data_IF_604087500174
#
_entry.id   IF_604087500174
#
_cell.length_a   1.000
_cell.length_b   1.000
_cell.length_c   1.000
_cell.angle_alpha   90.00
_cell.angle_beta   90.00
_cell.angle_gamma   90.00
#
_symmetry.space_group_name_H-M   'P 1'
#
loop_
_entity.id
_entity.type
_entity.pdbx_description
1 polymer ?
#
# COMPACT_ATOMS: atom_id res chain seq x y z
N UNK A 1 70.11 -17.39 -5.62
CA UNK A 1 71.42 -16.31 -5.12
C UNK A 1 71.43 -17.03 -3.57
N UNK A 2 70.81 -17.80 -2.50
CA UNK A 2 71.45 -18.41 -1.47
C UNK A 2 72.23 -19.32 -1.91
N UNK A 3 72.33 -20.42 -2.81
CA UNK A 3 72.84 -21.44 -3.48
C UNK A 3 74.52 -20.99 -4.02
N UNK A 4 74.32 -19.63 -4.35
CA UNK A 4 75.39 -18.73 -5.20
C UNK A 4 76.56 -18.42 -3.84
N UNK A 5 75.99 -18.02 -2.51
CA UNK A 5 76.45 -17.40 -1.51
C UNK A 5 76.90 -18.78 -0.86
N UNK A 6 76.44 -19.47 -0.55
CA UNK A 6 76.57 -21.14 0.46
C UNK A 6 77.79 -21.47 -0.92
N UNK A 7 78.18 -21.36 -1.64
CA UNK A 7 78.81 -22.60 -2.68
C UNK A 7 79.78 -21.46 -2.74
N UNK A 8 79.95 -20.37 -2.81
CA UNK A 8 81.37 -19.04 -2.59
C UNK A 8 81.64 -19.15 -0.90
N UNK A 9 80.99 -19.58 -0.24
CA UNK A 9 81.85 -19.23 1.13
C UNK A 9 82.51 -21.11 1.58
N UNK A 10 81.62 -22.32 0.71
CA UNK A 10 82.67 -23.76 1.12
C UNK A 10 83.78 -23.45 -0.08
N UNK A 11 83.36 -22.35 -1.26
CA UNK A 11 84.81 -22.68 -1.75
C UNK A 11 85.96 -21.58 -1.23
N UNK A 12 85.87 -20.70 -0.68
CA UNK A 12 86.48 -20.04 0.50
C UNK A 12 87.19 -20.85 1.68
N UNK A 13 86.12 -21.65 2.76
CA UNK A 13 86.44 -22.76 3.70
C UNK A 13 87.46 -23.69 3.01
N UNK A 14 87.43 -24.10 2.14
CA UNK A 14 88.44 -24.97 1.02
C UNK A 14 89.49 -24.46 0.70
N UNK A 15 89.93 -22.72 0.20
CA UNK A 15 90.55 -22.59 0.11
C UNK A 15 91.72 -22.29 1.23
N UNK A 16 90.91 -21.83 2.47
CA UNK A 16 91.57 -21.68 3.59
C UNK A 16 92.53 -22.93 4.21
N UNK A 17 91.89 -23.90 3.93
CA UNK A 17 92.17 -25.66 4.42
C UNK A 17 93.30 -25.93 3.60
N UNK A 18 93.18 -25.29 2.35
CA UNK A 18 94.41 -25.57 1.85
C UNK A 18 95.83 -25.03 1.32
N UNK A 19 95.38 -23.56 2.13
CA UNK A 19 96.72 -22.78 2.53
C UNK A 19 96.86 -23.25 4.08
N UNK A 20 95.77 -23.37 4.96
CA UNK A 20 96.63 -24.04 6.15
C UNK A 20 97.69 -25.19 5.99
N UNK A 21 97.24 -26.05 5.22
CA UNK A 21 98.07 -27.56 4.87
C UNK A 21 99.67 -27.09 4.03
N UNK A 22 99.38 -26.07 3.10
CA UNK A 22 100.49 -25.56 2.65
C UNK A 22 101.57 -25.08 3.79
N UNK A 23 101.14 -24.10 4.58
CA UNK A 23 101.77 -23.47 5.57
C UNK A 23 102.20 -24.60 6.27
N UNK A 24 102.04 -25.72 6.55
CA UNK A 24 102.04 -26.57 7.83
C UNK A 24 103.22 -27.41 6.97
N UNK A 25 103.17 -27.80 6.08
CA UNK A 25 104.35 -28.30 5.00
C UNK A 25 104.90 -27.62 4.71
N UNK A 26 105.12 -26.38 4.71
CA UNK A 26 106.58 -25.73 4.71
C UNK A 26 106.87 -25.12 6.04
N UNK A 27 106.32 -24.98 7.28
CA UNK A 27 107.25 -25.21 8.66
C UNK A 27 107.76 -26.43 8.59
N UNK A 28 106.90 -27.51 8.42
CA UNK A 28 107.77 -28.67 8.17
C UNK A 28 109.37 -28.89 7.47
N UNK A 29 109.01 -28.20 6.26
CA UNK A 29 110.20 -28.02 5.53
C UNK A 29 111.61 -27.51 5.73
N UNK A 30 110.93 -26.07 6.20
CA UNK A 30 111.98 -25.16 7.39
C UNK A 30 112.54 -25.85 8.64
N UNK A 31 112.11 -26.88 9.13
CA UNK A 31 112.29 -27.50 10.49
C UNK A 31 113.58 -28.63 9.84
N UNK A 32 113.00 -29.10 8.68
CA UNK A 32 114.25 -30.01 7.86
C UNK A 32 115.27 -29.06 7.83
N UNK A 33 115.53 -27.96 7.14
CA UNK A 33 116.34 -26.78 6.75
C UNK A 33 117.20 -26.57 8.01
N UNK A 34 116.35 -26.24 9.39
CA UNK A 34 117.09 -26.04 10.08
C UNK A 34 117.84 -27.19 10.35
N UNK A 35 117.85 -28.20 10.82
CA UNK A 35 118.17 -29.72 10.86
C UNK A 35 118.99 -29.90 10.23
N UNK A 36 119.03 -29.75 8.61
CA UNK A 36 120.45 -29.78 7.98
C UNK A 36 121.26 -29.04 8.13
N UNK A 37 120.91 -27.28 8.62
CA UNK A 37 122.10 -26.24 8.64
C UNK A 37 123.04 -27.20 9.98
N UNK A 38 121.98 -27.32 11.15
CA UNK A 38 122.67 -27.48 12.18
C UNK A 38 124.27 -29.08 12.13
N UNK A 39 123.83 -29.51 11.18
CA UNK A 39 124.53 -30.99 10.93
C UNK A 39 125.55 -30.35 10.51
N UNK A 40 125.64 -29.44 9.02
CA UNK A 40 126.45 -28.85 8.66
C UNK A 40 127.70 -27.75 9.40
N UNK A 41 127.08 -27.32 10.04
CA UNK A 41 127.88 -26.29 11.13
C UNK A 41 128.74 -27.37 11.93
N UNK A 42 128.20 -28.44 12.16
CA UNK A 42 128.80 -29.38 12.89
C UNK A 42 129.79 -30.49 12.38
N UNK A 43 129.39 -30.48 10.77
CA UNK A 43 130.07 -31.22 9.92
C UNK A 43 131.90 -30.22 9.29
N UNK A 44 131.18 -28.90 9.26
CA UNK A 44 132.08 -27.99 8.72
C UNK A 44 133.13 -27.70 10.46
N UNK A 45 132.31 -27.49 11.50
CA UNK A 45 133.41 -28.25 12.37
C UNK A 45 134.30 -28.77 12.79
N UNK A 46 133.88 -29.94 12.33
CA UNK A 46 134.83 -31.31 12.40
C UNK A 46 135.97 -31.03 11.06
N UNK A 47 135.58 -30.57 10.15
CA UNK A 47 136.87 -30.68 8.34
C UNK A 47 137.50 -29.24 8.61
N UNK A 48 137.02 -28.22 9.78
CA UNK A 48 137.97 -27.06 10.01
C UNK A 48 139.45 -27.51 10.98
N UNK A 49 139.47 -28.87 11.34
CA UNK A 49 140.56 -29.52 11.63
C UNK A 49 140.95 -30.53 10.67
N UNK A 50 140.72 -30.39 9.55
CA UNK A 50 141.47 -31.08 8.51
C UNK A 50 142.05 -30.29 7.04
N UNK A 51 143.05 -29.96 6.61
CA UNK A 51 143.63 -29.26 5.86
C UNK A 51 143.43 -29.46 4.49
N UNK A 52 141.82 -28.82 3.70
CA UNK A 52 141.41 -29.08 2.84
C UNK A 52 140.73 -27.81 2.06
N UNK A 53 141.35 -27.02 1.65
CA UNK A 53 140.70 -25.06 1.31
C UNK A 53 139.71 -25.35 0.80
N UNK A 54 139.46 -26.17 -0.30
CA UNK A 54 138.42 -26.39 -0.81
C UNK A 54 136.43 -26.87 -0.52
N UNK A 55 136.52 -27.78 0.36
CA UNK A 55 136.03 -28.35 1.32
C UNK A 55 135.07 -27.39 2.31
N UNK A 56 136.10 -26.02 2.86
CA UNK A 56 135.61 -24.99 3.69
C UNK A 56 134.70 -23.90 2.70
N UNK A 57 135.45 -24.27 1.33
CA UNK A 57 134.30 -22.74 0.59
C UNK A 57 133.48 -23.75 0.13
N UNK A 58 133.30 -25.24 -0.15
CA UNK A 58 132.12 -25.52 -0.70
C UNK A 58 130.80 -25.69 0.87
N UNK A 59 131.20 -25.89 1.82
CA UNK A 59 130.54 -25.52 3.08
C UNK A 59 129.97 -24.39 3.13
N UNK A 60 130.62 -23.55 3.19
CA UNK A 60 130.64 -22.02 3.70
C UNK A 60 129.72 -21.65 1.92
N UNK A 61 130.23 -21.67 1.20
CA UNK A 61 128.65 -21.83 -0.26
C UNK A 61 127.30 -22.46 0.28
N UNK A 62 127.31 -23.43 1.09
CA UNK A 62 126.29 -24.53 1.14
C UNK A 62 125.06 -23.56 2.67
N UNK A 63 126.37 -23.04 3.71
CA UNK A 63 125.91 -22.58 4.69
C UNK A 63 124.97 -21.01 4.15
N UNK A 64 125.26 -20.66 3.25
CA UNK A 64 125.53 -19.27 2.51
C UNK A 64 123.70 -19.44 1.77
N UNK A 65 123.63 -20.40 1.12
CA UNK A 65 122.46 -20.93 0.27
C UNK A 65 121.32 -21.17 1.27
N UNK A 66 121.43 -22.03 2.55
CA UNK A 66 120.48 -22.31 3.48
C UNK A 66 120.16 -21.22 3.81
N UNK A 67 121.11 -20.30 4.11
CA UNK A 67 120.78 -18.74 5.15
C UNK A 67 119.35 -18.26 4.19
N UNK A 68 120.19 -17.92 3.08
CA UNK A 68 119.40 -17.10 2.11
C UNK A 68 117.98 -18.23 1.60
N UNK A 69 117.72 -19.30 1.75
CA UNK A 69 116.78 -20.24 1.49
C UNK A 69 116.01 -19.97 2.98
N UNK A 70 116.29 -20.07 4.20
CA UNK A 70 115.55 -19.50 5.06
C UNK A 70 115.27 -18.50 5.44
N UNK A 71 116.12 -17.59 4.51
CA UNK A 71 115.10 -16.19 4.59
C UNK A 71 113.99 -16.06 3.52
N UNK A 72 114.30 -16.41 2.56
CA UNK A 72 113.35 -16.94 1.70
C UNK A 72 111.90 -17.45 2.15
N UNK A 73 112.20 -18.13 2.80
CA UNK A 73 111.00 -19.52 3.41
C UNK A 73 110.30 -18.43 4.83
N UNK A 74 110.87 -17.72 5.34
CA UNK A 74 110.35 -16.72 6.73
C UNK A 74 109.63 -15.76 5.61
N UNK A 75 110.04 -15.51 4.58
CA UNK A 75 109.16 -13.85 4.07
C UNK A 75 108.13 -14.90 3.19
N UNK A 76 108.24 -15.95 2.71
CA UNK A 76 107.24 -16.55 2.22
C UNK A 76 106.10 -17.07 3.56
N UNK A 77 106.31 -17.50 4.72
CA UNK A 77 105.70 -17.67 5.62
C UNK A 77 104.60 -16.76 6.42
N UNK A 78 105.68 -15.25 6.25
CA UNK A 78 104.57 -13.98 6.72
C UNK A 78 104.18 -13.80 5.78
N UNK A 79 104.47 -13.76 4.19
CA UNK A 79 103.18 -13.63 3.34
C UNK A 79 101.67 -14.31 3.54
N UNK A 80 101.84 -15.37 3.51
CA UNK A 80 101.05 -16.21 4.19
C UNK A 80 99.88 -16.40 5.03
N UNK A 81 100.56 -15.85 6.25
CA UNK A 81 100.21 -15.80 7.56
C UNK A 81 99.06 -14.15 7.17
N UNK A 82 99.64 -13.32 6.73
CA UNK A 82 98.59 -12.12 6.18
C UNK A 82 97.97 -12.10 5.19
N UNK A 83 97.77 -13.30 4.21
CA UNK A 83 96.72 -14.03 3.25
C UNK A 83 95.78 -14.77 4.24
N UNK A 84 96.08 -15.39 5.29
CA UNK A 84 95.02 -16.04 6.01
C UNK A 84 93.99 -15.43 6.66
N UNK A 85 95.20 -14.14 7.28
CA UNK A 85 94.42 -12.94 8.28
C UNK A 85 93.47 -12.36 7.36
N UNK A 86 93.78 -11.76 5.93
CA UNK A 86 92.77 -11.17 5.05
C UNK A 86 91.63 -12.24 4.79
N UNK A 87 91.80 -13.18 4.61
CA UNK A 87 90.76 -14.38 4.47
C UNK A 87 89.90 -14.39 5.31
N UNK A 88 90.13 -14.50 6.38
CA UNK A 88 89.70 -14.46 7.77
C UNK A 88 88.65 -13.12 7.83
N UNK A 89 89.19 -12.70 7.60
CA UNK A 89 88.18 -11.04 7.97
C UNK A 89 87.33 -10.71 6.97
N UNK A 90 87.72 -11.47 5.34
CA UNK A 90 86.59 -11.77 4.06
C UNK A 90 85.22 -12.85 4.80
N UNK A 91 85.77 -13.88 5.40
CA UNK A 91 85.27 -15.06 6.03
C UNK A 91 84.11 -14.48 6.94
N UNK A 92 84.66 -13.25 7.70
CA UNK A 92 83.56 -12.76 8.77
C UNK A 92 82.67 -12.06 8.38
N UNK A 93 83.06 -10.79 7.31
CA UNK A 93 81.95 -9.90 6.72
C UNK A 93 81.32 -10.75 5.26
N UNK A 94 81.52 -11.80 4.93
CA UNK A 94 80.35 -12.72 4.63
C UNK A 94 79.48 -12.89 5.06
N UNK A 95 79.61 -13.91 6.54
CA UNK A 95 78.89 -14.23 7.26
C UNK A 95 77.87 -13.38 7.91
N UNK A 96 78.63 -12.37 8.48
CA UNK A 96 77.26 -10.82 8.53
C UNK A 96 76.20 -10.39 7.21
N UNK A 97 76.89 -10.53 6.20
CA UNK A 97 76.07 -9.99 4.83
C UNK A 97 75.26 -11.15 4.99
N UNK A 98 75.54 -12.36 4.91
CA UNK A 98 74.53 -13.10 4.91
C UNK A 98 73.24 -13.34 6.31
N UNK A 99 73.90 -12.80 7.58
CA UNK A 99 72.80 -12.77 8.36
C UNK A 99 71.88 -11.42 8.28
N UNK A 100 72.20 -10.22 7.75
CA UNK A 100 71.09 -9.27 7.06
C UNK A 100 70.64 -9.55 5.76
N UNK A 101 71.35 -10.39 5.30
CA UNK A 101 69.96 -10.75 4.15
C UNK A 101 69.33 -11.26 4.82
N UNK A 102 69.01 -12.45 5.70
CA UNK A 102 68.39 -13.79 6.37
C UNK A 102 67.25 -12.60 7.07
N UNK A 103 67.36 -12.03 7.76
CA UNK A 103 66.36 -10.74 8.39
C UNK A 103 66.04 -10.14 7.31
N UNK A 104 66.33 -9.41 6.46
CA UNK A 104 65.65 -8.83 5.46
C UNK A 104 64.57 -10.01 4.67
N UNK A 105 64.89 -10.76 4.18
CA UNK A 105 64.16 -12.07 3.62
C UNK A 105 62.84 -12.17 4.63
N UNK A 106 63.30 -11.93 5.79
CA UNK A 106 62.31 -12.87 6.81
C UNK A 106 61.21 -10.99 7.10
N UNK A 107 62.06 -10.40 7.25
CA UNK A 107 61.30 -8.72 6.87
C UNK A 107 59.99 -8.60 5.55
N UNK A 108 60.54 -9.47 4.84
CA UNK A 108 59.96 -9.10 3.45
C UNK A 108 58.89 -10.42 3.24
N UNK A 109 58.86 -11.23 3.71
CA UNK A 109 57.74 -12.57 4.22
C UNK A 109 56.59 -11.45 5.04
N UNK A 110 57.02 -11.11 5.98
CA UNK A 110 56.21 -10.37 7.13
C UNK A 110 55.45 -9.21 6.16
N UNK A 111 56.06 -8.26 5.49
CA UNK A 111 55.35 -7.17 4.49
C UNK A 111 54.10 -8.07 3.90
N UNK A 112 54.87 -9.28 3.36
CA UNK A 112 54.09 -9.80 2.31
C UNK A 112 52.86 -10.51 2.74
N UNK A 113 52.76 -11.01 4.12
CA UNK A 113 51.29 -11.59 4.63
C UNK A 113 50.77 -10.36 5.02
N UNK A 114 51.46 -9.40 5.48
CA UNK A 114 50.53 -7.99 5.47
C UNK A 114 49.66 -7.52 4.57
N UNK A 115 49.85 -7.47 3.24
CA UNK A 115 49.50 -7.40 2.02
C UNK A 115 48.48 -8.27 1.89
N UNK A 116 48.63 -9.67 2.03
CA UNK A 116 47.29 -10.83 2.17
C UNK A 116 46.49 -10.33 2.99
N UNK A 117 46.66 -10.10 4.11
CA UNK A 117 45.78 -9.36 5.17
C UNK A 117 44.72 -8.36 4.83
N UNK A 118 45.45 -7.46 4.13
CA UNK A 118 45.07 -6.19 3.44
C UNK A 118 43.95 -6.14 2.43
N UNK A 119 44.21 -7.10 1.03
CA UNK A 119 43.29 -8.01 0.28
C UNK A 119 42.23 -8.43 0.98
N UNK A 120 42.50 -8.94 1.82
CA UNK A 120 41.14 -9.87 2.32
C UNK A 120 40.40 -8.64 3.44
N UNK A 121 40.52 -7.91 3.54
CA UNK A 121 40.31 -6.79 4.62
C UNK A 121 39.46 -6.17 3.50
N UNK A 122 40.07 -5.70 2.47
CA UNK A 122 39.21 -4.90 1.19
C UNK A 122 38.82 -5.62 0.88
N UNK A 123 38.42 -7.11 0.34
CA UNK A 123 37.47 -7.87 -0.12
C UNK A 123 36.30 -7.94 0.83
N UNK A 124 36.08 -8.36 2.44
CA UNK A 124 35.20 -7.68 2.94
C UNK A 124 34.69 -6.64 3.08
N UNK A 125 35.30 -5.23 2.97
CA UNK A 125 34.95 -4.08 3.60
C UNK A 125 33.49 -4.20 2.24
N UNK A 126 34.62 -4.46 0.48
CA UNK A 126 33.33 -4.39 -0.64
C UNK A 126 32.00 -5.29 -0.62
N UNK A 127 31.89 -5.80 0.25
CA UNK A 127 31.20 -6.98 0.69
C UNK A 127 30.18 -5.96 0.92
N UNK A 128 30.61 -5.27 2.32
CA UNK A 128 29.59 -4.66 3.37
C UNK A 128 29.13 -3.29 2.43
N UNK A 129 29.68 -2.71 1.56
CA UNK A 129 29.31 -1.45 0.99
C UNK A 129 28.25 -2.08 -0.34
N UNK A 130 28.33 -3.25 -0.69
CA UNK A 130 27.23 -3.90 -1.81
C UNK A 130 26.05 -4.01 -0.84
N UNK A 131 25.93 -4.47 0.53
CA UNK A 131 24.81 -5.10 1.07
C UNK A 131 24.27 -3.69 1.17
N UNK A 132 25.27 -2.49 1.92
CA UNK A 132 24.54 -1.41 2.46
C UNK A 132 23.60 -0.37 1.38
N UNK A 133 24.51 -1.00 -0.27
CA UNK A 133 23.36 -0.58 -1.26
C UNK A 133 22.53 -1.09 -2.15
N UNK A 134 22.11 -2.44 -1.83
CA UNK A 134 21.38 -3.52 -1.52
C UNK A 134 20.08 -2.80 -0.65
N UNK A 135 20.17 -2.57 0.53
CA UNK A 135 19.26 -2.06 1.79
C UNK A 135 19.30 -0.83 1.58
N UNK A 136 19.65 -0.16 0.49
CA UNK A 136 19.34 1.48 0.34
C UNK A 136 17.88 1.47 -1.11
N UNK A 137 18.30 0.83 -2.08
CA UNK A 137 17.41 0.28 -3.17
C UNK A 137 16.14 -0.28 -2.40
N UNK A 138 16.40 -1.59 -1.58
CA UNK A 138 14.93 -1.71 -1.28
C UNK A 138 14.31 -0.80 0.03
N UNK A 139 14.77 0.28 0.75
CA UNK A 139 14.23 0.79 1.45
C UNK A 139 13.67 1.85 0.56
N UNK A 140 14.19 2.85 -0.86
CA UNK A 140 13.60 3.58 -1.76
C UNK A 140 12.33 2.71 -2.60
N UNK A 141 12.78 1.49 -2.78
CA UNK A 141 11.57 0.87 -3.40
C UNK A 141 10.25 0.59 -2.40
N UNK A 142 10.30 0.30 -1.39
CA UNK A 142 9.36 0.32 -0.14
C UNK A 142 8.78 1.78 0.21
N UNK A 143 9.46 2.70 0.06
CA UNK A 143 8.77 4.37 0.06
C UNK A 143 8.22 4.46 -1.09
N UNK A 144 8.51 4.35 -2.14
CA UNK A 144 7.81 4.27 -3.64
C UNK A 144 6.96 3.87 -3.30
N UNK A 145 6.20 2.27 -3.31
CA UNK A 145 5.00 1.34 -3.15
C UNK A 145 4.03 1.97 -2.61
N UNK A 146 4.56 2.18 -1.37
CA UNK A 146 3.73 2.80 0.02
C UNK A 146 3.14 4.22 -0.57
N UNK A 147 4.22 5.55 -1.48
CA UNK A 147 3.48 6.34 -1.60
C UNK A 147 2.64 6.16 -2.75
N UNK A 148 2.93 5.52 -3.50
CA UNK A 148 1.59 4.98 -4.78
C UNK A 148 0.61 4.53 -4.37
N UNK A 149 0.76 3.33 -3.11
CA UNK A 149 -1.01 2.91 -2.41
C UNK A 149 -1.50 4.08 -1.67
N UNK A 150 -0.46 5.16 -1.18
CA UNK A 150 -1.08 6.21 -0.44
C UNK A 150 -1.97 6.71 -1.67
N UNK A 151 -1.43 7.14 -2.53
CA UNK A 151 -2.21 8.21 -4.10
C UNK A 151 -3.59 7.48 -4.13
N UNK A 152 -3.67 5.89 -4.94
CA UNK A 152 -4.60 5.66 -5.12
C UNK A 152 -5.88 5.41 -3.96
N UNK A 153 -5.23 5.26 -2.93
CA UNK A 153 -6.67 5.69 -1.35
C UNK A 153 -7.07 6.88 -1.80
N UNK A 154 -6.02 8.03 -1.49
CA UNK A 154 -7.06 9.10 -2.14
C UNK A 154 -7.51 9.61 -3.04
N UNK A 155 -7.11 9.05 -4.28
CA UNK A 155 -7.97 8.66 -5.72
C UNK A 155 -9.42 8.28 -5.42
N UNK A 156 -9.78 7.10 -4.42
CA UNK A 156 -10.96 6.35 -4.43
C UNK A 156 -11.42 7.12 -3.11
N UNK A 157 -10.63 7.84 -2.01
CA UNK A 157 -11.59 8.52 -1.10
C UNK A 157 -12.26 9.57 -2.00
N UNK A 158 -11.54 10.21 -3.44
CA UNK A 158 -12.30 11.37 -3.63
C UNK A 158 -12.99 10.69 -4.59
N UNK A 159 -13.66 9.79 -5.42
CA UNK A 159 -14.29 9.03 -5.98
C UNK A 159 -15.97 8.91 -5.29
N UNK A 160 -15.57 8.31 -4.13
CA UNK A 160 -16.73 8.20 -3.02
C UNK A 160 -17.33 9.36 -2.80
N UNK A 161 -16.61 10.32 -2.46
CA UNK A 161 -16.87 11.83 -2.34
C UNK A 161 -17.64 12.31 -3.36
N UNK A 162 -17.52 12.00 -4.61
CA UNK A 162 -18.05 12.47 -5.77
C UNK A 162 -19.46 11.85 -5.72
N UNK A 163 -19.35 10.58 -5.57
CA UNK A 163 -20.48 9.51 -5.81
C UNK A 163 -21.93 9.69 -4.53
N UNK A 164 -21.23 9.80 -3.06
CA UNK A 164 -21.94 10.78 -2.16
C UNK A 164 -22.65 11.39 -2.63
N UNK A 165 -21.99 12.74 -3.22
CA UNK A 165 -22.54 14.48 -3.62
C UNK A 165 -23.26 14.13 -5.21
N UNK A 166 -23.68 13.03 -5.60
CA UNK A 166 -24.38 12.75 -6.51
C UNK A 166 -25.61 11.88 -6.28
N UNK A 167 -25.61 10.85 -5.01
CA UNK A 167 -26.65 10.45 -4.58
C UNK A 167 -27.27 11.43 -3.04
N UNK A 168 -26.42 12.04 -3.07
CA UNK A 168 -27.33 13.10 -2.36
C UNK A 168 -27.98 14.50 -3.19
N UNK A 169 -27.74 14.51 -4.14
CA UNK A 169 -28.38 15.53 -5.08
C UNK A 169 -29.41 14.55 -6.11
N UNK A 170 -29.86 13.50 -6.11
CA UNK A 170 -30.11 12.44 -6.91
C UNK A 170 -31.69 12.79 -5.85
N UNK A 171 -31.41 12.12 -4.49
CA UNK A 171 -32.03 11.94 -3.44
C UNK A 171 -33.07 13.53 -3.42
N UNK A 172 -32.05 15.21 -3.46
CA UNK A 172 -33.09 16.17 -3.43
C UNK A 172 -33.82 16.19 -4.80
N UNK A 173 -33.54 15.77 -5.87
CA UNK A 173 -34.51 15.71 -7.13
C UNK A 173 -36.22 14.89 -6.59
N UNK A 174 -35.64 13.71 -6.41
CA UNK A 174 -36.69 13.11 -5.42
C UNK A 174 -37.80 13.70 -5.05
N UNK A 175 -36.93 14.03 -3.68
CA UNK A 175 -38.10 14.74 -2.74
C UNK A 175 -38.59 16.28 -3.71
N UNK A 176 -37.72 16.78 -4.26
CA UNK A 176 -38.78 17.69 -4.70
C UNK A 176 -39.82 17.18 -5.83
N UNK A 177 -39.49 16.15 -6.98
CA UNK A 177 -40.32 15.26 -7.52
C UNK A 177 -41.63 14.81 -6.79
N UNK A 178 -41.51 14.45 -6.04
CA UNK A 178 -42.72 13.71 -4.55
C UNK A 178 -43.37 15.13 -4.10
N UNK A 179 -42.84 15.84 -3.39
CA UNK A 179 -43.43 17.22 -3.46
C UNK A 179 -44.36 17.55 -4.17
N UNK A 180 -44.00 17.59 -5.82
CA UNK A 180 -44.10 18.47 -6.34
C UNK A 180 -45.78 17.67 -7.42
N UNK A 181 -45.44 16.08 -6.97
CA UNK A 181 -46.36 15.15 -7.13
C UNK A 181 -48.10 15.20 -5.81
N UNK A 182 -47.40 15.87 -5.08
CA UNK A 182 -48.30 15.82 -4.07
C UNK A 182 -48.97 16.77 -4.01
N UNK A 183 -48.53 17.79 -4.19
CA UNK A 183 -48.99 19.20 -4.52
C UNK A 183 -50.25 18.98 -5.61
N UNK A 184 -50.18 18.54 -6.54
CA UNK A 184 -50.77 18.04 -7.78
C UNK A 184 -52.08 17.38 -7.33
N UNK A 185 -51.45 16.12 -6.85
CA UNK A 185 -52.69 15.12 -6.17
C UNK A 185 -53.84 15.88 -5.38
N UNK A 186 -53.22 16.71 -4.38
CA UNK A 186 -54.18 17.50 -3.42
C UNK A 186 -54.78 18.91 -4.51
N UNK A 187 -54.60 19.03 -5.48
CA UNK A 187 -55.12 20.15 -6.28
C UNK A 187 -56.28 19.09 -6.90
N UNK A 188 -55.70 18.39 -7.43
CA UNK A 188 -56.81 17.33 -8.06
C UNK A 188 -58.22 17.12 -7.22
N UNK A 189 -57.58 16.93 -6.33
CA UNK A 189 -58.60 16.33 -4.80
C UNK A 189 -59.31 17.59 -4.58
N UNK A 190 -59.23 18.67 -4.46
CA UNK A 190 -59.98 19.86 -4.07
C UNK A 190 -61.15 20.35 -5.42
N UNK A 191 -60.59 20.13 -6.77
CA UNK A 191 -61.55 20.08 -8.03
C UNK A 191 -62.19 18.99 -7.84
N UNK A 192 -62.17 17.85 -7.43
CA UNK A 192 -62.79 16.26 -7.39
C UNK A 192 -64.40 16.93 -6.00
N UNK A 193 -64.03 17.54 -5.38
CA UNK A 193 -64.57 17.64 -4.30
C UNK A 193 -65.73 18.92 -4.70
N UNK A 194 -64.87 19.78 -5.40
CA UNK A 194 -66.01 20.90 -6.08
C UNK A 194 -66.99 20.50 -7.03
N UNK A 195 -66.73 19.45 -8.02
CA UNK A 195 -67.41 18.63 -8.75
C UNK A 195 -68.45 18.23 -7.96
N UNK A 196 -68.05 17.04 -6.86
CA UNK A 196 -69.15 16.28 -5.70
C UNK A 196 -70.24 17.30 -5.40
N UNK A 197 -69.80 18.39 -4.78
CA UNK A 197 -70.61 19.58 -4.28
C UNK A 197 -71.80 19.88 -5.44
N UNK A 198 -70.48 20.41 -6.90
CA UNK A 198 -71.89 20.83 -7.40
C UNK A 198 -73.21 19.52 -8.41
N UNK A 199 -72.32 18.64 -7.70
CA UNK A 199 -73.64 17.26 -8.02
C UNK A 199 -74.36 17.29 -7.44
N UNK A 200 -74.11 17.22 -5.86
CA UNK A 200 -74.89 17.08 -5.19
C UNK A 200 -75.70 18.47 -4.50
N UNK A 201 -75.58 19.60 -5.25
CA UNK A 201 -76.32 20.76 -5.08
C UNK A 201 -77.36 20.39 -6.69
N UNK A 202 -76.84 19.97 -7.79
CA UNK A 202 -77.53 19.64 -8.91
C UNK A 202 -78.95 18.55 -8.60
N UNK A 203 -78.40 17.64 -7.85
CA UNK A 203 -79.65 16.40 -7.31
C UNK A 203 -80.24 16.86 -6.08
N UNK A 204 -79.91 17.78 -5.14
CA UNK A 204 -80.78 18.07 -4.49
C UNK A 204 -81.94 19.17 -5.10
N UNK A 205 -81.67 20.33 -6.38
CA UNK A 205 -82.35 20.55 -7.27
C UNK A 205 -83.43 19.60 -7.69
N UNK A 206 -82.79 18.59 -8.42
CA UNK A 206 -83.58 17.89 -9.04
C UNK A 206 -84.53 17.14 -8.30
N UNK A 207 -84.61 16.90 -7.10
CA UNK A 207 -85.14 16.20 -6.19
C UNK A 207 -86.80 17.05 -5.65
N UNK A 208 -86.13 18.77 -5.33
CA UNK A 208 -87.02 18.91 -5.47
C UNK A 208 -87.94 19.34 -6.47
N UNK A 209 -87.67 19.54 -7.45
CA UNK A 209 -88.51 19.87 -8.52
C UNK A 209 -89.45 18.36 -8.76
N UNK A 210 -89.06 17.08 -8.37
CA UNK A 210 -89.68 15.89 -8.53
C UNK A 210 -90.79 15.73 -7.26
N UNK A 211 -90.51 17.18 -6.41
CA UNK A 211 -91.41 16.72 -5.32
C UNK A 211 -92.55 18.21 -5.79
N UNK A 212 -92.05 19.08 -6.35
CA UNK A 212 -92.78 19.63 -7.01
C UNK A 212 -93.40 18.96 -7.72
N UNK A 213 -93.14 18.26 -8.85
CA UNK A 213 -94.09 17.77 -9.85
C UNK A 213 -95.40 16.55 -8.74
N UNK A 214 -94.57 15.95 -7.96
CA UNK A 214 -95.48 15.45 -7.96
C UNK A 214 -96.65 16.31 -6.41
N UNK A 215 -96.45 16.84 -6.25
CA UNK A 215 -97.43 17.83 -5.65
C UNK A 215 -98.36 18.51 -6.68
N UNK A 216 -97.96 18.90 -7.99
CA UNK A 216 -98.97 19.43 -8.75
C UNK A 216 -99.69 18.41 -9.48
N UNK A 217 -99.30 17.44 -9.65
CA UNK A 217 -100.14 15.78 -10.15
C UNK A 217 -101.30 15.40 -9.45
N UNK A 218 -100.95 15.94 -7.71
CA UNK A 218 -101.85 15.39 -6.69
C UNK A 218 -102.84 16.45 -6.90
N UNK A 219 -102.37 17.84 -6.78
CA UNK A 219 -103.55 19.34 -7.19
C UNK A 219 -104.39 18.66 -8.83
N UNK A 220 -103.82 18.48 -9.79
CA UNK A 220 -104.82 17.93 -11.27
C UNK A 220 -105.81 17.10 -10.71
N UNK A 221 -105.20 15.65 -10.08
CA UNK A 221 -106.39 14.36 -9.49
C UNK A 221 -107.71 15.40 -8.73
N UNK A 222 -106.97 15.97 -7.79
CA UNK A 222 -107.94 17.12 -7.11
C UNK A 222 -108.65 17.49 -7.55
N UNK A 223 -108.34 18.58 -8.28
CA UNK A 223 -108.90 19.53 -9.49
C UNK A 223 -109.94 18.92 -10.33
N UNK A 224 -109.31 17.42 -10.83
CA UNK A 224 -110.44 16.84 -11.69
C UNK A 224 -111.62 15.83 -10.77
N UNK A 225 -111.07 16.01 -9.63
CA UNK A 225 -112.38 15.15 -8.94
C UNK A 225 -113.50 16.31 -8.51
N UNK A 226 -112.83 17.37 -8.29
CA UNK A 226 -113.96 18.89 -8.24
C UNK A 226 -115.06 18.84 -9.40
N UNK A 227 -113.94 19.24 -10.48
CA UNK A 227 -114.54 19.00 -11.63
C UNK A 227 -115.58 17.77 -12.12
N UNK A 228 -115.73 16.58 -11.35
CA UNK A 228 -116.66 16.18 -11.56
C UNK A 228 -117.45 15.49 -10.71
N UNK A 229 -117.54 16.27 -9.20
CA UNK A 229 -118.73 17.00 -8.84
C UNK A 229 -119.27 17.98 -9.26
N UNK A 230 -118.53 18.86 -9.68
CA UNK A 230 -119.57 20.00 -10.48
C UNK A 230 -120.07 19.27 -11.68
N UNK A 231 -119.79 18.18 -12.81
CA UNK A 231 -120.38 18.08 -13.25
C UNK A 231 -121.67 16.97 -12.78
N UNK A 232 -121.79 16.47 -11.74
CA UNK A 232 -122.68 15.58 -11.14
C UNK A 232 -123.92 16.32 -10.32
N UNK A 233 -123.31 18.38 -9.79
CA UNK A 233 -124.38 18.61 -9.61
C UNK A 233 -125.03 19.59 -10.65
N UNK A 234 -124.33 19.38 -11.39
CA UNK A 234 -125.03 19.97 -12.72
C UNK A 234 -125.62 19.01 -13.93
N UNK A 235 -125.50 17.80 -13.57
CA UNK A 235 -126.60 16.97 -13.84
C UNK A 235 -127.94 17.19 -13.30
N UNK A 236 -127.28 16.86 -11.66
CA UNK A 236 -128.90 16.99 -10.80
C UNK A 236 -129.58 18.05 -10.95
N UNK A 237 -129.22 19.32 -11.46
CA UNK A 237 -129.50 20.04 -11.45
C UNK A 237 -130.77 19.86 -12.98
N UNK A 238 -129.64 19.12 -13.79
CA UNK A 238 -130.64 18.85 -15.50
C UNK A 238 -131.29 18.19 -15.21
N UNK A 239 -131.60 17.18 -13.95
CA UNK A 239 -132.80 16.41 -14.14
C UNK A 239 -133.75 17.19 -13.46
N UNK A 240 -133.50 17.90 -12.53
CA UNK A 240 -134.38 18.88 -11.76
C UNK A 240 -135.21 19.92 -13.24
N UNK A 241 -134.29 20.28 -14.11
CA UNK A 241 -134.82 21.35 -15.25
C UNK A 241 -135.36 20.12 -15.86
N UNK A 242 -134.86 19.12 -16.53
CA UNK A 242 -135.70 18.04 -17.06
C UNK A 242 -137.25 17.85 -16.90
N UNK A 243 -137.42 17.69 -15.54
CA UNK A 243 -138.78 17.02 -14.89
C UNK A 243 -139.61 18.46 -15.23
N UNK A 244 -138.72 19.78 -14.51
CA UNK A 244 -139.76 20.95 -14.48
C UNK A 244 -140.21 20.65 -16.22
N UNK A 245 -139.59 21.03 -17.48
CA UNK A 245 -139.60 20.68 -18.55
C UNK A 245 -141.04 19.93 -18.73
N UNK A 246 -140.93 18.35 -18.25
CA UNK A 246 -142.35 17.56 -18.76
C UNK A 246 -143.39 17.71 -18.34
N UNK A 247 -143.10 19.19 -17.48
CA UNK A 247 -144.58 19.54 -16.82
C UNK A 247 -145.32 21.01 -17.23
N UNK A 248 -144.53 21.27 -18.66
CA UNK A 248 -145.03 22.66 -19.12
C UNK A 248 -145.55 22.16 -20.50
N UNK A 249 -146.06 20.71 -20.86
CA UNK A 249 -146.12 20.34 -22.35
C UNK A 249 -148.33 20.65 -22.81
N UNK A 250 -148.83 20.59 -21.56
CA UNK A 250 -149.87 20.60 -21.49
C UNK A 250 -150.52 21.70 -21.26
N UNK A 251 -151.51 22.47 -21.74
CA UNK A 251 -151.55 24.11 -21.20
C UNK A 251 -152.37 24.85 -20.61
N UNK A 252 -151.75 25.78 -20.04
CA UNK A 252 -152.22 27.00 -19.67
C UNK A 252 -153.38 26.60 -18.38
N UNK A 253 -153.67 27.15 -16.89
CA UNK A 253 -152.60 27.97 -16.59
C UNK A 253 -153.51 28.11 -14.53
N UNK A 254 -153.35 27.70 -13.52
CA UNK A 254 -151.89 28.13 -12.67
C UNK A 254 -151.98 27.09 -11.52
N UNK A 255 -151.33 26.01 -11.49
CA UNK A 255 -151.31 25.60 -10.10
C UNK A 255 -149.81 24.11 -10.12
N UNK A 256 -149.02 24.10 -9.20
CA UNK A 256 -148.09 23.80 -8.39
C UNK A 256 -147.75 24.39 -7.35
N UNK A 257 -148.18 24.69 -6.10
CA UNK A 257 -147.72 23.50 -4.96
C UNK A 257 -146.83 23.20 -4.36
N UNK A 258 -145.93 23.58 -3.40
CA UNK A 258 -145.90 22.77 -1.81
C UNK A 258 -144.86 21.23 -2.11
N UNK A 259 -144.27 21.43 -1.43
CA UNK A 259 -143.43 20.07 -1.15
C UNK A 259 -142.02 20.33 -0.21
N UNK A 260 -142.23 20.19 0.94
CA UNK A 260 -141.13 19.32 2.31
C UNK A 260 -139.88 20.25 1.56
N UNK A 261 -139.17 20.93 2.59
CA UNK A 261 -137.81 21.10 2.52
C UNK A 261 -137.51 21.41 4.35
N UNK A 262 -138.07 19.91 4.95
CA UNK A 262 -137.90 19.60 6.83
C UNK A 262 -136.61 18.19 6.77
N UNK A 263 -135.99 17.83 5.59
CA UNK A 263 -134.72 17.42 5.73
C UNK A 263 -133.28 17.66 5.99
N UNK A 264 -133.49 19.08 5.26
CA UNK A 264 -131.83 19.58 4.85
C UNK A 264 -131.23 20.37 6.48
N UNK A 265 -131.93 20.07 7.28
CA UNK A 265 -131.24 20.71 8.74
C UNK A 265 -130.75 19.78 9.57
N UNK A 266 -130.83 18.48 9.30
CA UNK A 266 -130.01 17.22 9.64
C UNK A 266 -128.71 17.10 9.15
N UNK A 267 -128.55 17.27 7.69
CA UNK A 267 -127.69 17.01 7.03
C UNK A 267 -126.71 18.14 7.39
N UNK A 268 -126.60 19.29 7.49
CA UNK A 268 -126.11 20.43 7.86
C UNK A 268 -125.27 20.07 9.30
N UNK A 269 -126.46 19.94 10.07
CA UNK A 269 -125.95 19.54 11.85
C UNK A 269 -125.54 18.31 11.82
N UNK A 270 -125.24 17.18 10.37
CA UNK A 270 -124.63 16.70 11.09
C UNK A 270 -122.79 16.62 9.97
N UNK A 271 -123.25 17.49 9.13
CA UNK A 271 -121.52 17.58 8.36
C UNK A 271 -120.89 18.94 9.66
N UNK A 272 -121.63 19.81 10.32
CA UNK A 272 -120.87 20.31 11.14
C UNK A 272 -120.18 19.57 12.57
N UNK A 273 -120.87 18.66 12.89
CA UNK A 273 -120.54 17.61 14.06
C UNK A 273 -119.54 16.54 13.54
N UNK A 274 -119.75 16.33 11.80
CA UNK A 274 -117.93 15.84 11.39
C UNK A 274 -117.07 16.88 10.86
N UNK A 275 -117.03 18.23 10.41
CA UNK A 275 -116.20 19.21 10.40
C UNK A 275 -115.67 19.14 12.20
N UNK A 276 -116.22 19.38 13.14
CA UNK A 276 -116.10 19.58 14.45
C UNK A 276 -115.25 18.04 15.02
N UNK A 277 -115.59 16.99 14.60
CA UNK A 277 -114.75 15.83 14.77
C UNK A 277 -113.27 15.74 13.87
N UNK A 278 -113.37 16.52 12.88
CA UNK A 278 -112.02 16.19 12.20
C UNK A 278 -111.43 17.09 12.79
N UNK A 279 -111.78 18.55 12.81
CA UNK A 279 -110.91 19.37 13.70
C UNK A 279 -110.49 19.53 15.25
N UNK A 280 -110.87 18.51 15.52
CA UNK A 280 -110.68 17.97 17.00
C UNK A 280 -109.27 16.53 16.82
N UNK A 281 -109.46 15.74 16.01
CA UNK A 281 -108.47 14.83 15.62
C UNK A 281 -106.93 15.76 15.17
N UNK A 282 -107.03 16.62 14.04
CA UNK A 282 -105.83 17.32 13.25
C UNK A 282 -105.58 17.99 15.10
N UNK A 283 -106.02 18.66 15.79
CA UNK A 283 -105.45 19.27 17.21
C UNK A 283 -104.93 18.33 17.99
N UNK A 284 -105.36 17.44 18.21
CA UNK A 284 -104.82 16.02 18.94
C UNK A 284 -103.53 15.82 18.26
N UNK A 285 -103.81 15.65 16.93
CA UNK A 285 -102.09 15.28 16.15
C UNK A 285 -101.13 16.25 16.23
N UNK A 286 -101.56 17.79 16.24
CA UNK A 286 -100.60 18.74 16.51
C UNK A 286 -99.76 18.57 17.68
N UNK A 287 -100.51 17.94 18.81
CA UNK A 287 -100.09 18.45 20.45
C UNK A 287 -99.04 16.74 20.38
N UNK A 288 -99.05 16.06 19.54
CA UNK A 288 -97.95 14.89 19.91
C UNK A 288 -96.48 14.97 19.35
#
# INVERSE_FOLDING_TARGET
>A
MINSVNRFLSELLSQNSQLENELQQKKSQFLKLETKNKKQEEELSKLVSQDSSQTTKDLIAETKEIEENYQKSQKQISKLEEEIEKMNLQNKTLSEDLEKKSQLYSQLQKENSSIEDFFEMNEKLQSQISTEKQLSLLNAQKIKEKTEKKQKIENQVEEIQKKIQQVKEQLEQKNLQEKENLKNVLQLFDELVIQEDSLTSKLTNFHHHQLTLKQIEMLLVKKSQIDKLDKSESSSLGSLIAEINRLKGENVVSSLENGSFLENKNSIDQIKSSISKIQQEINQNLQK
#
